data_IF_341060397126
#
_entry.id   IF_341060397126
#
_cell.length_a   1.000
_cell.length_b   1.000
_cell.length_c   1.000
_cell.angle_alpha   90.00
_cell.angle_beta   90.00
_cell.angle_gamma   90.00
#
_symmetry.space_group_name_H-M   'P 1'
#
loop_
_entity.id
_entity.type
_entity.pdbx_description
1 polymer ?
#
# COMPACT_ATOMS: atom_id res chain seq x y z
N UNK A 1 21.79 29.15 -20.26
CA UNK A 1 21.58 27.85 -21.01
C UNK A 1 20.40 27.03 -20.11
N UNK A 2 19.31 26.85 -20.68
CA UNK A 2 18.61 26.17 -19.96
C UNK A 2 18.23 25.02 -20.38
N UNK A 3 18.59 23.96 -19.46
CA UNK A 3 18.65 22.15 -19.73
C UNK A 3 17.12 21.82 -20.28
N UNK A 4 16.56 21.18 -21.01
CA UNK A 4 15.48 20.83 -21.56
C UNK A 4 15.42 19.25 -21.36
N UNK A 5 14.70 19.01 -20.95
CA UNK A 5 14.72 17.36 -20.24
C UNK A 5 15.17 16.52 -21.10
N UNK A 6 15.36 15.52 -20.15
CA UNK A 6 16.32 14.32 -20.86
C UNK A 6 15.33 12.97 -21.11
N UNK A 7 15.35 13.24 -22.94
CA UNK A 7 14.66 12.35 -23.36
C UNK A 7 15.05 10.84 -23.48
N UNK A 8 14.50 10.31 -22.76
CA UNK A 8 14.82 8.59 -22.98
C UNK A 8 14.97 8.05 -24.28
N UNK A 9 16.05 7.59 -24.87
CA UNK A 9 16.60 7.08 -25.93
C UNK A 9 15.98 6.17 -26.13
N UNK A 10 15.36 5.11 -27.09
CA UNK A 10 14.79 3.79 -27.43
C UNK A 10 15.85 2.67 -26.91
N UNK A 11 17.33 3.30 -26.81
CA UNK A 11 18.29 2.48 -26.46
C UNK A 11 18.76 2.19 -25.12
N UNK A 12 17.46 2.42 -24.39
CA UNK A 12 17.27 2.07 -23.01
C UNK A 12 16.46 0.97 -22.66
N UNK A 13 15.96 0.22 -23.83
CA UNK A 13 15.36 -1.38 -24.07
C UNK A 13 16.02 -2.12 -23.43
N UNK A 14 17.23 -2.25 -22.93
CA UNK A 14 17.58 -3.27 -22.13
C UNK A 14 16.44 -4.10 -20.91
N UNK A 15 15.61 -4.88 -21.12
CA UNK A 15 14.97 -5.47 -20.04
C UNK A 15 15.73 -5.31 -18.19
N UNK A 16 14.78 -4.42 -17.69
CA UNK A 16 15.70 -4.30 -16.42
C UNK A 16 15.58 -5.70 -15.54
N UNK A 17 16.87 -6.20 -14.82
CA UNK A 17 17.01 -6.53 -14.22
C UNK A 17 15.65 -7.34 -13.30
N UNK A 18 15.05 -8.37 -13.34
CA UNK A 18 14.08 -8.87 -12.52
C UNK A 18 13.92 -8.39 -11.02
N UNK A 19 14.96 -8.30 -10.44
CA UNK A 19 15.02 -8.23 -9.31
C UNK A 19 14.61 -6.07 -9.13
N UNK A 20 15.45 -5.54 -10.00
CA UNK A 20 15.39 -4.32 -10.05
C UNK A 20 13.63 -4.05 -10.70
N UNK A 21 12.91 -4.94 -11.75
CA UNK A 21 11.74 -4.34 -11.95
C UNK A 21 11.01 -4.60 -10.68
N UNK A 22 10.90 -5.51 -9.87
CA UNK A 22 10.25 -5.53 -8.92
C UNK A 22 10.53 -4.46 -7.35
N UNK A 23 11.26 -4.07 -7.37
CA UNK A 23 11.69 -2.74 -6.36
C UNK A 23 11.07 -1.99 -6.62
N UNK A 24 11.12 -1.37 -8.23
CA UNK A 24 10.35 -0.30 -8.89
C UNK A 24 8.72 -0.22 -9.00
N UNK A 25 8.61 -1.75 -9.16
CA UNK A 25 6.93 -1.92 -9.17
C UNK A 25 6.72 -1.75 -7.65
N UNK A 26 7.18 -2.18 -6.69
CA UNK A 26 7.08 -1.66 -4.77
C UNK A 26 6.71 -0.63 -4.30
N UNK A 27 7.98 0.84 -4.87
CA UNK A 27 7.66 1.90 -4.65
C UNK A 27 6.71 2.54 -5.54
N UNK A 28 6.60 2.17 -6.89
CA UNK A 28 5.36 2.53 -7.28
C UNK A 28 3.73 2.78 -6.86
N UNK A 29 3.43 1.44 -6.33
CA UNK A 29 2.85 0.76 -5.59
C UNK A 29 2.05 1.87 -4.44
N UNK A 30 3.80 1.86 -3.68
CA UNK A 30 3.52 2.66 -2.32
C UNK A 30 3.54 4.09 -2.69
N UNK A 31 3.69 4.64 -3.78
CA UNK A 31 3.18 5.91 -4.16
C UNK A 31 1.90 5.78 -4.19
N UNK A 32 1.09 4.91 -5.46
CA UNK A 32 -0.67 4.95 -5.50
C UNK A 32 -1.23 4.79 -3.97
N UNK A 33 -0.75 4.27 -2.49
CA UNK A 33 -1.45 3.86 -2.24
C UNK A 33 -1.21 5.12 -1.41
N UNK A 34 -0.32 5.85 -1.29
CA UNK A 34 -0.65 7.16 -0.70
C UNK A 34 -1.48 8.20 -1.58
N UNK A 35 -1.45 8.22 -2.70
CA UNK A 35 -2.61 8.43 -3.51
C UNK A 35 -4.17 8.45 -3.44
N UNK A 36 -4.35 7.24 -2.44
CA UNK A 36 -5.41 6.41 -2.81
C UNK A 36 -6.48 6.78 -1.93
N UNK A 37 -7.69 7.75 -2.58
CA UNK A 37 -9.13 8.36 -1.54
C UNK A 37 -9.44 7.29 -0.35
N UNK A 38 -9.00 6.09 -1.07
CA UNK A 38 -10.15 5.22 -0.26
C UNK A 38 -8.94 3.63 0.46
N UNK A 39 -7.72 4.38 1.20
CA UNK A 39 -6.72 3.52 1.63
C UNK A 39 -7.26 2.09 2.27
N UNK A 40 -6.65 1.38 1.12
CA UNK A 40 -6.58 -0.58 1.80
C UNK A 40 -7.43 -0.14 3.52
N UNK A 41 -8.27 -0.46 4.07
CA UNK A 41 -8.43 -0.54 5.96
C UNK A 41 -6.97 -1.33 6.35
N UNK A 42 -6.67 -0.20 7.27
CA UNK A 42 -5.16 -0.61 8.00
C UNK A 42 -6.27 -1.12 9.40
N UNK A 43 -6.33 -2.42 9.21
CA UNK A 43 -7.05 -3.33 10.15
C UNK A 43 -7.85 -4.22 9.76
N UNK A 44 -8.22 -5.13 11.40
CA UNK A 44 -9.61 -6.00 11.07
C UNK A 44 -10.92 -4.94 11.51
N UNK A 45 -11.79 -4.94 10.36
CA UNK A 45 -13.37 -4.70 10.93
C UNK A 45 -14.31 -5.29 11.16
N UNK A 46 -14.11 -5.57 12.81
CA UNK A 46 -15.31 -6.40 13.20
C UNK A 46 -16.89 -6.01 13.18
N UNK A 47 -17.29 -5.98 12.53
CA UNK A 47 -18.94 -5.76 12.49
C UNK A 47 -19.74 -6.29 13.25
N UNK A 48 -19.77 -6.15 14.66
CA UNK A 48 -20.67 -6.30 15.86
C UNK A 48 -22.24 -6.11 15.15
N UNK A 49 -23.16 -6.55 15.70
CA UNK A 49 -24.69 -6.01 15.43
C UNK A 49 -24.97 -5.11 16.69
N UNK A 50 -24.45 -5.34 17.83
CA UNK A 50 -25.01 -4.59 18.97
C UNK A 50 -23.40 -4.12 19.62
N UNK A 51 -23.19 -3.42 20.28
CA UNK A 51 -21.93 -2.87 21.17
C UNK A 51 -21.82 -3.65 21.85
N UNK A 52 -22.53 -4.59 22.83
CA UNK A 52 -22.38 -5.91 24.00
C UNK A 52 -21.61 -7.08 23.05
N UNK A 53 -21.79 -7.10 22.26
CA UNK A 53 -21.76 -7.97 20.94
C UNK A 53 -19.91 -7.65 20.89
N UNK A 54 -19.92 -6.50 20.52
CA UNK A 54 -18.48 -5.37 20.19
C UNK A 54 -17.44 -6.09 21.09
N UNK A 55 -18.02 -5.80 22.67
CA UNK A 55 -17.08 -5.66 23.51
C UNK A 55 -16.97 -7.14 24.30
N UNK A 56 -17.38 -8.31 23.94
CA UNK A 56 -17.28 -9.77 24.25
C UNK A 56 -16.37 -10.06 23.30
N UNK A 57 -16.47 -9.32 22.07
CA UNK A 57 -15.24 -10.14 21.00
C UNK A 57 -13.96 -9.12 21.46
N UNK A 58 -14.25 -7.92 21.61
CA UNK A 58 -12.98 -7.07 22.46
C UNK A 58 -12.17 -7.83 23.26
N UNK A 59 -13.09 -8.44 24.12
CA UNK A 59 -12.26 -8.51 25.72
C UNK A 59 -11.79 -10.30 25.66
N UNK A 60 -12.23 -10.41 24.19
CA UNK A 60 -11.65 -12.38 23.87
C UNK A 60 -10.07 -11.92 23.20
N UNK A 61 -9.82 -11.02 22.08
CA UNK A 61 -8.68 -10.83 21.59
C UNK A 61 -7.35 -10.34 22.61
N UNK A 62 -6.76 -10.97 22.40
CA UNK A 62 -5.26 -11.26 23.55
C UNK A 62 -4.60 -9.87 22.38
N UNK A 63 -4.55 -9.26 21.46
CA UNK A 63 -3.76 -8.51 20.70
C UNK A 63 -4.60 -7.39 20.92
N UNK A 64 -4.17 -5.90 21.74
CA UNK A 64 -5.05 -5.00 21.41
C UNK A 64 -4.78 -4.01 20.18
N UNK A 65 -4.47 -4.66 19.36
CA UNK A 65 -3.59 -3.91 17.74
C UNK A 65 -4.86 -3.95 17.07
N UNK A 66 -5.62 -5.18 17.43
CA UNK A 66 -6.69 -5.70 16.24
C UNK A 66 -8.16 -4.99 16.64
N UNK A 67 -8.43 -3.80 17.59
CA UNK A 67 -9.77 -3.14 18.08
C UNK A 67 -9.42 -1.54 17.62
#
# INVERSE_FOLDING_TARGET
MKTVGHRRRSDDTAPLPPAEAVRRAGVLQAQMELLNPNPRPRGFVFKARTREEYERWRKTQPNPRLW
#
